data_IF_918031379930
#
_entry.id   IF_918031379930
#
_cell.length_a   1.000
_cell.length_b   1.000
_cell.length_c   1.000
_cell.angle_alpha   90.00
_cell.angle_beta   90.00
_cell.angle_gamma   90.00
#
_symmetry.space_group_name_H-M   'P 1'
#
loop_
_entity.id
_entity.type
_entity.pdbx_description
1 polymer ?
#
# COMPACT_ATOMS: atom_id res chain seq x y z
N UNK A 1 14.89 21.25 -27.05
CA UNK A 1 13.43 20.27 -27.82
C UNK A 1 12.96 21.68 -28.82
N UNK A 2 12.98 21.90 -30.20
CA UNK A 2 12.26 22.57 -31.10
C UNK A 2 10.44 22.33 -31.37
N UNK A 3 9.74 23.49 -30.48
CA UNK A 3 8.70 23.53 -30.13
C UNK A 3 7.94 23.46 -32.17
N UNK A 4 8.50 24.10 -32.61
CA UNK A 4 7.88 24.08 -34.28
C UNK A 4 7.72 22.59 -34.73
N UNK A 5 8.80 22.05 -34.24
CA UNK A 5 8.44 20.49 -34.99
C UNK A 5 7.47 19.44 -34.52
N UNK A 6 6.57 19.79 -32.92
CA UNK A 6 5.96 19.30 -32.67
C UNK A 6 4.13 19.59 -33.30
N UNK A 7 3.64 18.10 -33.78
CA UNK A 7 2.84 18.26 -34.31
C UNK A 7 0.82 17.64 -33.69
N UNK A 8 1.80 17.08 -32.49
CA UNK A 8 0.57 16.49 -31.75
C UNK A 8 0.93 16.70 -29.83
N UNK A 9 0.05 17.18 -29.39
CA UNK A 9 0.63 17.41 -27.41
C UNK A 9 -0.94 16.65 -27.23
N UNK A 10 0.26 15.51 -26.32
CA UNK A 10 -0.96 14.94 -25.28
C UNK A 10 -0.64 15.10 -24.26
N UNK A 11 -1.71 15.09 -23.49
CA UNK A 11 -2.16 15.51 -21.66
C UNK A 11 -2.53 14.05 -21.23
N UNK A 12 -1.49 13.53 -19.87
CA UNK A 12 -2.35 12.67 -19.33
C UNK A 12 -3.91 13.13 -18.43
N UNK A 13 -4.33 12.29 -18.09
CA UNK A 13 -6.03 12.52 -17.83
C UNK A 13 -6.06 12.48 -15.66
N UNK A 14 -5.13 11.45 -15.30
CA UNK A 14 -5.50 11.22 -14.04
C UNK A 14 -4.74 12.28 -13.24
N UNK A 15 -5.40 13.01 -12.38
CA UNK A 15 -4.45 13.79 -11.32
C UNK A 15 -4.05 15.22 -12.67
N UNK A 16 -3.93 14.97 -13.37
CA UNK A 16 -3.53 16.15 -14.98
C UNK A 16 -4.41 17.12 -15.48
N UNK A 17 -5.22 16.24 -15.77
CA UNK A 17 -6.41 17.08 -16.00
C UNK A 17 -7.94 16.85 -15.44
N UNK A 18 -8.34 15.79 -14.98
CA UNK A 18 -9.03 15.49 -13.50
C UNK A 18 -8.41 15.65 -12.24
N UNK A 19 -9.03 16.45 -11.09
CA UNK A 19 -8.57 16.34 -9.79
C UNK A 19 -10.30 15.20 -9.56
N UNK A 20 -8.99 14.31 -8.93
CA UNK A 20 -9.79 13.41 -8.02
C UNK A 20 -9.91 13.77 -6.51
N UNK A 21 -11.58 13.56 -5.57
CA UNK A 21 -11.35 13.97 -4.06
C UNK A 21 -10.46 12.55 -3.93
N UNK A 22 -9.07 12.29 -3.59
CA UNK A 22 -7.91 11.31 -3.36
C UNK A 22 -8.85 10.66 -2.32
N UNK A 23 -9.48 11.47 -0.99
CA UNK A 23 -9.63 10.66 -0.04
C UNK A 23 -11.17 9.65 0.12
N UNK A 24 -11.76 10.40 -0.81
CA UNK A 24 -13.15 9.53 -1.00
C UNK A 24 -12.95 8.39 -1.80
N UNK A 25 -11.98 9.03 -3.43
CA UNK A 25 -11.45 7.49 -3.91
C UNK A 25 -10.91 6.57 -3.16
N UNK A 26 -10.05 6.95 -2.37
CA UNK A 26 -9.05 5.91 -1.81
C UNK A 26 -10.19 5.06 -0.90
N UNK A 27 -10.83 5.68 -0.05
CA UNK A 27 -11.36 5.18 1.02
C UNK A 27 -12.63 4.08 0.50
N UNK A 28 -13.20 4.63 -0.50
CA UNK A 28 -13.89 3.46 -1.68
C UNK A 28 -13.37 2.56 -2.06
N UNK A 29 -12.04 2.36 -2.53
CA UNK A 29 -10.87 1.61 -2.73
C UNK A 29 -10.72 0.54 -1.59
N UNK A 30 -10.48 1.29 -0.82
CA UNK A 30 -10.04 0.31 0.62
C UNK A 30 -11.15 -0.56 0.82
N UNK A 31 -12.30 0.00 0.86
CA UNK A 31 -13.76 -0.75 1.17
C UNK A 31 -13.77 -1.77 0.11
N UNK A 32 -13.61 -1.56 -0.97
CA UNK A 32 -13.75 -3.33 -2.40
C UNK A 32 -12.64 -3.64 -1.96
N UNK A 33 -11.19 -3.37 -1.92
CA UNK A 33 -10.32 -4.25 -1.38
C UNK A 33 -10.63 -5.52 -0.63
N UNK A 34 -11.33 -5.26 0.62
CA UNK A 34 -11.36 -5.55 1.93
C UNK A 34 -12.63 -6.51 1.32
N UNK A 35 -13.84 -6.09 0.64
CA UNK A 35 -14.45 -7.26 0.30
C UNK A 35 -13.62 -8.28 -0.30
N UNK A 36 -13.56 -7.97 -1.79
CA UNK A 36 -12.88 -9.15 -2.09
C UNK A 36 -11.71 -9.89 -1.66
N UNK A 37 -10.94 -9.64 -0.50
CA UNK A 37 -9.86 -10.17 -0.05
C UNK A 37 -11.11 -11.23 0.69
N UNK A 38 -12.06 -11.01 1.14
CA UNK A 38 -13.05 -11.87 1.75
C UNK A 38 -13.74 -12.66 0.98
N UNK A 39 -14.20 -12.39 -0.22
CA UNK A 39 -15.21 -13.59 -1.28
C UNK A 39 -13.76 -14.16 -2.08
N UNK A 40 -12.73 -13.36 -2.23
CA UNK A 40 -11.66 -14.04 -3.47
C UNK A 40 -10.76 -14.86 -2.83
N UNK A 41 -10.68 -14.24 -1.65
CA UNK A 41 -9.18 -14.97 -1.13
C UNK A 41 -9.30 -15.76 0.41
N UNK A 42 -10.54 -15.54 0.82
CA UNK A 42 -11.21 -16.20 1.94
C UNK A 42 -10.28 -15.57 3.68
N UNK A 43 -10.56 -14.10 3.44
CA UNK A 43 -9.90 -13.84 4.80
C UNK A 43 -11.12 -13.44 5.69
N UNK A 44 -11.03 -13.49 6.96
CA UNK A 44 -11.91 -13.49 7.68
C UNK A 44 -12.80 -12.43 7.84
N UNK A 45 -14.27 -12.25 8.03
CA UNK A 45 -15.28 -11.14 7.56
C UNK A 45 -14.81 -10.38 8.33
N UNK A 46 -13.66 -10.03 9.96
CA UNK A 46 -13.61 -8.86 10.53
C UNK A 46 -13.00 -7.87 9.97
N UNK A 47 -12.28 -8.14 8.94
CA UNK A 47 -11.34 -7.09 8.07
C UNK A 47 -12.35 -6.55 7.29
N UNK A 48 -13.42 -6.45 7.28
CA UNK A 48 -14.73 -5.78 6.97
C UNK A 48 -14.99 -4.31 7.51
N UNK A 49 -14.51 -4.60 9.00
CA UNK A 49 -14.90 -3.68 9.84
C UNK A 49 -13.78 -2.23 10.16
N UNK A 50 -12.78 -2.58 9.40
CA UNK A 50 -11.49 -1.94 9.14
C UNK A 50 -11.40 -0.26 9.03
N UNK A 51 -11.04 0.60 9.82
CA UNK A 51 -11.67 2.13 9.48
C UNK A 51 -10.89 2.53 7.88
N UNK A 52 -11.20 3.08 7.30
CA UNK A 52 -10.26 3.89 6.44
C UNK A 52 -9.70 5.13 6.90
N UNK A 53 -8.38 5.50 7.21
CA UNK A 53 -7.38 6.61 7.48
C UNK A 53 -6.66 7.20 6.97
N UNK A 54 -7.25 8.29 5.69
CA UNK A 54 -6.26 8.74 4.70
C UNK A 54 -5.13 9.46 5.12
N UNK A 55 -5.18 9.83 7.11
CA UNK A 55 -3.91 10.30 7.42
C UNK A 55 -2.71 9.31 8.32
N UNK A 56 -3.18 8.12 7.92
CA UNK A 56 -2.42 6.94 8.56
C UNK A 56 -1.03 6.59 8.10
N UNK A 57 -0.95 7.14 6.76
CA UNK A 57 0.11 6.66 5.74
C UNK A 57 0.30 7.97 5.02
N UNK A 58 1.46 8.10 4.20
CA UNK A 58 1.95 9.05 3.76
C UNK A 58 2.44 8.27 2.17
N UNK A 59 2.50 9.29 0.87
CA UNK A 59 3.81 8.50 -0.15
C UNK A 59 4.56 8.70 0.37
N UNK A 60 5.35 8.07 -0.48
CA UNK A 60 7.03 8.25 -0.71
C UNK A 60 7.40 6.93 0.90
N UNK A 61 6.70 6.51 1.47
CA UNK A 61 6.91 5.13 2.33
C UNK A 61 7.51 3.96 1.42
N UNK A 62 8.04 3.10 1.82
CA UNK A 62 8.10 1.62 1.70
C UNK A 62 7.50 0.52 2.51
N UNK A 63 7.15 -0.28 1.91
CA UNK A 63 6.73 -1.38 2.13
C UNK A 63 7.60 -2.78 2.41
N UNK A 64 8.08 -3.35 3.72
CA UNK A 64 9.04 -4.55 3.89
C UNK A 64 8.35 -5.34 3.89
N UNK A 65 7.82 -6.65 2.64
CA UNK A 65 6.74 -7.37 3.24
C UNK A 65 7.52 -8.35 3.75
N UNK A 66 8.78 -8.78 3.74
CA UNK A 66 9.34 -10.00 4.74
C UNK A 66 8.75 -9.52 6.09
N UNK A 67 9.10 -8.61 6.71
CA UNK A 67 9.03 -8.24 8.08
C UNK A 67 7.56 -7.65 8.48
N UNK A 68 6.50 -6.94 7.63
CA UNK A 68 5.23 -6.77 7.91
C UNK A 68 5.63 -4.76 8.09
N UNK A 69 6.43 -4.28 7.80
CA UNK A 69 6.51 -3.32 8.23
C UNK A 69 6.48 -1.88 7.45
N UNK A 70 6.43 -1.03 7.78
CA UNK A 70 6.05 0.38 6.26
C UNK A 70 7.58 1.36 7.15
N UNK A 71 8.12 1.74 6.01
CA UNK A 71 9.34 2.16 6.39
C UNK A 71 9.46 3.45 5.54
N UNK A 72 9.53 4.47 6.65
CA UNK A 72 10.13 5.94 5.86
C UNK A 72 11.74 5.77 5.78
N UNK A 73 12.05 6.13 4.72
CA UNK A 73 13.62 5.82 3.73
C UNK A 73 13.78 7.68 3.94
N UNK A 74 14.99 7.85 3.77
CA UNK A 74 16.06 9.28 3.50
C UNK A 74 15.88 8.83 1.78
N UNK A 75 16.27 9.94 0.78
CA UNK A 75 16.55 9.79 -0.15
C UNK A 75 17.94 9.12 -0.95
N UNK A 76 18.89 8.38 0.18
CA UNK A 76 19.41 7.85 0.25
C UNK A 76 19.58 6.00 0.79
N UNK A 77 18.41 5.91 1.07
CA UNK A 77 17.45 4.33 1.33
C UNK A 77 18.00 4.43 2.90
N UNK A 78 18.31 5.43 3.72
CA UNK A 78 18.79 4.76 5.08
C UNK A 78 17.20 5.30 5.93
N UNK A 79 16.62 4.68 6.92
CA UNK A 79 15.55 4.01 7.42
C UNK A 79 15.84 5.10 8.34
N UNK A 80 14.78 5.87 8.50
CA UNK A 80 14.27 6.56 9.08
C UNK A 80 13.34 6.88 10.13
N UNK A 81 12.35 6.14 10.08
CA UNK A 81 11.01 5.54 11.05
C UNK A 81 10.60 4.03 10.52
N UNK A 82 10.13 3.42 11.27
CA UNK A 82 9.62 1.60 10.81
C UNK A 82 8.47 1.95 11.76
N UNK A 83 7.57 1.58 11.24
CA UNK A 83 6.15 0.65 11.59
C UNK A 83 5.77 -0.82 11.77
N UNK A 84 5.56 -0.80 12.66
CA UNK A 84 5.08 -3.05 11.96
C UNK A 84 3.32 -2.72 12.16
N UNK A 85 2.74 -3.03 10.81
CA UNK A 85 1.65 -3.20 10.92
C UNK A 85 1.65 -1.53 10.90
N UNK A 86 0.59 -0.89 11.68
CA UNK A 86 0.23 0.23 12.07
C UNK A 86 0.71 0.88 13.71
N UNK A 87 1.66 -0.03 13.85
CA UNK A 87 2.38 0.50 15.70
C UNK A 87 3.65 1.10 15.31
N UNK A 88 3.47 1.80 15.69
CA UNK A 88 5.66 2.78 15.59
C UNK A 88 6.24 1.53 16.29
N UNK A 89 7.80 1.03 15.77
CA UNK A 89 8.68 0.76 16.14
C UNK A 89 9.61 1.27 16.81
N UNK A 90 10.17 1.31 18.25
CA UNK A 90 10.85 2.06 19.15
C UNK A 90 12.37 2.00 18.13
N UNK A 91 13.21 3.07 18.24
CA UNK A 91 14.31 3.32 18.05
C UNK A 91 15.38 2.00 18.07
N UNK A 92 15.45 1.28 19.39
CA UNK A 92 16.35 0.28 19.52
C UNK A 92 15.85 -1.05 18.88
N UNK A 93 14.53 -0.92 18.83
CA UNK A 93 14.53 -2.60 17.60
C UNK A 93 14.52 -2.17 16.56
N UNK A 94 14.30 -1.30 15.96
CA UNK A 94 14.70 -0.63 14.56
C UNK A 94 15.83 -0.89 14.36
N UNK A 95 17.10 -0.04 15.05
CA UNK A 95 18.18 -0.31 15.06
C UNK A 95 19.06 -2.00 14.70
N UNK A 96 18.03 -3.03 15.50
CA UNK A 96 18.05 -4.64 15.66
C UNK A 96 18.04 -4.85 14.28
N UNK A 97 16.98 -4.54 13.62
CA UNK A 97 16.04 -5.05 12.71
C UNK A 97 16.37 -4.61 11.45
N UNK A 98 17.56 -3.24 11.54
CA UNK A 98 17.84 -2.57 10.33
C UNK A 98 18.85 -2.06 10.31
N UNK A 99 19.89 -2.41 11.41
CA UNK A 99 21.24 -1.84 11.20
C UNK A 99 22.06 -2.01 9.95
N UNK A 100 22.66 -0.87 9.27
CA UNK A 100 23.03 -0.85 8.25
C UNK A 100 22.72 -1.41 7.13
N UNK A 101 21.08 -1.36 7.12
CA UNK A 101 20.58 -1.62 6.14
C UNK A 101 20.03 -0.12 5.51
N UNK A 102 20.63 -0.57 4.10
CA UNK A 102 20.03 0.29 2.63
C UNK A 102 18.90 -0.24 2.13
N UNK A 103 17.55 0.65 1.71
CA UNK A 103 16.42 0.00 1.28
C UNK A 103 17.17 0.16 -0.39
N UNK A 104 17.07 -0.61 -1.25
CA UNK A 104 17.30 -1.17 -2.37
C UNK A 104 15.42 -1.29 -3.20
N UNK A 105 14.92 -0.81 -3.74
CA UNK A 105 14.28 -1.38 -4.62
C UNK A 105 14.37 -2.58 -5.35
N UNK A 106 15.19 -2.90 -5.95
CA UNK A 106 15.50 -3.64 -6.74
C UNK A 106 15.34 -4.88 -5.99
N UNK A 107 15.57 -4.99 -4.78
CA UNK A 107 14.94 -6.08 -3.68
C UNK A 107 13.24 -6.23 -4.12
N UNK A 108 12.99 -7.30 -3.93
CA UNK A 108 11.31 -7.71 -4.18
C UNK A 108 10.65 -7.83 -3.20
N UNK A 109 11.31 -7.79 -1.90
CA UNK A 109 11.05 -7.85 -0.30
C UNK A 109 10.49 -6.06 -0.26
N UNK A 110 10.75 -5.05 -1.15
CA UNK A 110 10.27 -3.48 -0.78
C UNK A 110 9.81 -2.86 -2.08
N UNK A 111 8.73 -2.12 -1.38
CA UNK A 111 7.71 -2.34 -2.07
C UNK A 111 7.71 -0.78 -2.29
N UNK A 112 7.62 0.32 -3.28
CA UNK A 112 7.64 1.59 -3.03
C UNK A 112 6.17 2.09 -2.92
N UNK A 113 5.72 3.41 -1.81
CA UNK A 113 4.46 3.44 -1.90
C UNK A 113 4.36 4.60 -2.38
N UNK A 114 4.33 5.50 -4.17
CA UNK A 114 5.31 6.03 -4.49
C UNK A 114 3.49 6.67 -5.46
N UNK A 115 2.68 6.08 -5.80
CA UNK A 115 1.24 6.31 -6.27
C UNK A 115 0.14 7.13 -5.60
N UNK A 116 -0.59 7.60 -6.15
CA UNK A 116 -1.88 7.68 -5.83
C UNK A 116 -3.09 6.56 -4.84
N UNK A 117 -2.85 5.20 -5.99
CA UNK A 117 -3.45 4.18 -6.00
C UNK A 117 -2.60 3.18 -4.97
N UNK A 118 -1.00 3.43 -4.67
CA UNK A 118 -0.84 2.85 -3.54
C UNK A 118 -0.99 2.92 -1.81
N UNK A 119 -1.40 4.03 -1.56
CA UNK A 119 -1.83 4.57 0.04
C UNK A 119 -2.97 3.53 0.55
N UNK A 120 -4.20 3.03 -0.67
CA UNK A 120 -5.15 2.15 -0.19
C UNK A 120 -4.26 0.70 0.28
N UNK A 121 -3.16 0.57 -0.64
CA UNK A 121 -2.41 -0.78 -0.14
C UNK A 121 -1.60 -0.50 0.88
N UNK A 122 -0.76 0.22 1.12
CA UNK A 122 0.04 0.94 2.42
C UNK A 122 -0.69 0.30 3.47
N UNK A 123 -1.95 0.97 3.56
CA UNK A 123 -3.37 1.11 4.51
C UNK A 123 -3.63 -0.38 5.25
N UNK A 124 -4.17 -0.75 4.03
CA UNK A 124 -4.60 -2.00 4.06
C UNK A 124 -3.22 -3.27 4.42
N UNK A 125 -2.61 -2.97 3.88
CA UNK A 125 -1.10 -3.94 4.57
C UNK A 125 -0.95 -3.68 5.73
N UNK A 126 -0.64 -2.50 6.33
CA UNK A 126 -0.50 -2.25 7.57
C UNK A 126 -1.78 -3.01 8.89
N UNK A 127 -3.08 -2.78 8.27
CA UNK A 127 -4.08 -3.69 9.16
C UNK A 127 -3.82 -4.62 9.12
N UNK A 128 -3.90 -5.39 7.87
CA UNK A 128 -3.91 -6.93 8.13
C UNK A 128 -2.86 -7.35 9.00
N UNK A 129 -1.54 -6.57 8.52
CA UNK A 129 -0.22 -7.34 9.63
C UNK A 129 -1.07 -7.24 11.21
N UNK A 130 -1.42 -6.04 11.30
CA UNK A 130 -2.11 -5.99 13.18
C UNK A 130 -2.82 -6.92 12.94
N UNK A 131 -3.92 -7.29 12.40
CA UNK A 131 -5.10 -8.27 12.00
C UNK A 131 -4.65 -9.77 12.63
N UNK A 132 -3.22 -9.81 11.56
CA UNK A 132 -3.01 -11.34 11.65
C UNK A 132 -2.29 -11.81 12.84
N UNK A 133 -1.26 -10.45 13.56
CA UNK A 133 -0.70 -10.81 15.24
C UNK A 133 -1.42 -10.83 15.78
N UNK A 134 -2.49 -9.88 16.19
CA UNK A 134 -3.63 -10.18 17.03
C UNK A 134 -4.32 -11.48 17.10
N UNK A 135 -4.61 -12.32 16.37
CA UNK A 135 -5.27 -13.24 15.89
C UNK A 135 -4.61 -14.49 15.43
N UNK A 136 -3.51 -15.19 16.15
CA UNK A 136 -2.99 -16.26 15.33
C UNK A 136 -3.37 -17.64 15.06
N UNK A 137 -5.23 -17.59 15.83
CA UNK A 137 -5.72 -18.92 15.30
C UNK A 137 -6.61 -18.27 14.01
N UNK A 138 -6.48 -17.28 13.72
CA UNK A 138 -7.08 -17.37 12.31
C UNK A 138 -5.70 -17.71 11.11
N UNK A 139 -5.98 -18.58 10.38
CA UNK A 139 -4.91 -18.59 9.31
C UNK A 139 -4.98 -18.06 8.24
N UNK A 140 -4.10 -16.69 8.87
CA UNK A 140 -4.24 -15.54 7.84
C UNK A 140 -2.40 -15.93 7.00
N UNK A 141 -2.53 -15.85 6.16
CA UNK A 141 -1.22 -15.69 5.12
C UNK A 141 0.12 -14.71 5.94
N UNK A 142 1.28 -15.49 5.20
CA UNK A 142 2.68 -14.83 5.54
C UNK A 142 2.66 -13.22 5.34
N UNK A 143 3.24 -12.34 5.82
CA UNK A 143 3.33 -10.67 5.17
C UNK A 143 3.90 -10.62 3.64
N UNK A 144 4.40 -11.40 2.93
CA UNK A 144 4.83 -11.79 1.84
C UNK A 144 3.43 -12.09 0.89
N UNK A 145 3.08 -12.81 1.54
CA UNK A 145 1.62 -13.62 0.46
C UNK A 145 0.34 -12.45 0.47
N UNK A 146 0.26 -11.77 2.04
CA UNK A 146 -0.69 -10.74 2.30
C UNK A 146 -0.25 -9.39 1.68
N UNK A 147 1.10 -8.83 1.17
CA UNK A 147 1.24 -8.13 0.26
C UNK A 147 0.51 -8.41 -1.46
N UNK A 148 1.26 -9.58 -1.31
CA UNK A 148 0.89 -10.20 -2.71
C UNK A 148 -0.78 -10.20 -3.12
N UNK A 149 -1.42 -10.70 -1.95
CA UNK A 149 -2.78 -11.00 -2.69
C UNK A 149 -3.27 -9.66 -2.29
N UNK A 150 -3.08 -8.37 -1.66
CA UNK A 150 -3.34 -6.89 -1.90
C UNK A 150 -3.39 -6.40 -2.92
N UNK A 151 -2.33 -6.77 -3.72
CA UNK A 151 -1.48 -5.74 -5.15
C UNK A 151 -2.41 -6.87 -6.53
N UNK A 152 -2.70 -8.33 -6.22
CA UNK A 152 -3.37 -8.90 -7.10
C UNK A 152 -4.67 -8.70 -7.11
N UNK A 153 -5.32 -8.21 -5.87
CA UNK A 153 -6.91 -7.86 -6.22
C UNK A 153 -7.03 -6.42 -6.20
N UNK A 154 -6.08 -5.63 -6.01
CA UNK A 154 -6.38 -4.08 -6.84
C UNK A 154 -5.74 -4.35 -8.23
N UNK A 155 -5.14 -4.72 -8.50
CA UNK A 155 -4.63 -5.87 -10.41
C UNK A 155 -5.85 -5.79 -10.94
N UNK A 156 -6.48 -7.01 -10.31
CA UNK A 156 -7.75 -7.10 -10.80
C UNK A 156 -9.25 -6.45 -10.56
N UNK A 157 -9.22 -5.46 -9.91
CA UNK A 157 -10.39 -4.16 -9.95
C UNK A 157 -10.07 -3.07 -10.96
N UNK A 158 -8.63 -3.07 -11.50
CA UNK A 158 -8.53 -2.13 -12.17
C UNK A 158 -8.90 -2.99 -13.93
N UNK A 159 -8.50 -4.54 -14.12
CA UNK A 159 -8.80 -4.88 -14.99
C UNK A 159 -10.07 -5.13 -15.45
N UNK A 160 -11.04 -5.29 -14.30
CA UNK A 160 -12.40 -6.04 -14.43
C UNK A 160 -13.37 -4.41 -14.16
N UNK A 161 -12.68 -3.09 -14.29
CA UNK A 161 -13.35 -1.99 -14.20
C UNK A 161 -14.26 -1.49 -12.74
N UNK A 162 -14.26 -2.57 -11.98
CA UNK A 162 -14.99 -2.45 -10.81
C UNK A 162 -14.61 -1.50 -10.13
N UNK A 163 -13.19 -0.95 -9.68
CA UNK A 163 -12.61 -0.14 -9.21
C UNK A 163 -13.64 1.36 -10.03
N UNK A 164 -13.83 1.19 -11.37
CA UNK A 164 -14.39 3.05 -12.13
C UNK A 164 -15.95 2.60 -12.00
N UNK A 165 -16.63 1.36 -11.43
CA UNK A 165 -18.06 1.26 -11.29
C UNK A 165 -18.82 2.01 -10.29
N UNK A 166 -17.87 2.18 -9.15
CA UNK A 166 -17.96 2.49 -7.68
C UNK A 166 -17.65 4.09 -7.59
N UNK A 167 -16.98 4.85 -8.75
CA UNK A 167 -16.88 6.15 -8.50
C UNK A 167 -17.74 6.58 -9.36
#
# INVERSE_FOLDING_TARGET
LNMRKIKYVGFDMDHTLIRYNSQAFEGLAHQHLLKRLVNERGYPEKILKLPFDFNSVIRGLVIDSAKGNLLKVSRHGAIRVSHHGTKRIDYRQQQKDYHGTYVDLSDKNFVAVDTAFSLSVAILFGQLVDVKDATPEHKMPDYPQLLSDIIEVMDLSHRDDSLKSIV
#
